data_IF_756034692594
#
_entry.id   IF_756034692594
#
_cell.length_a   1.000
_cell.length_b   1.000
_cell.length_c   1.000
_cell.angle_alpha   90.00
_cell.angle_beta   90.00
_cell.angle_gamma   90.00
#
_symmetry.space_group_name_H-M   'P 1'
#
loop_
_entity.id
_entity.type
_entity.pdbx_description
1 polymer ?
#
# COMPACT_ATOMS: atom_id res chain seq x y z
N UNK A 1 35.30 -16.64 -1.75
CA UNK A 1 34.43 -16.16 -3.09
C UNK A 1 33.56 -15.02 -2.32
N UNK A 2 33.47 -14.31 -3.24
CA UNK A 2 32.71 -12.75 -2.58
C UNK A 2 31.14 -13.40 -2.83
N UNK A 3 30.55 -13.13 -1.55
CA UNK A 3 29.08 -13.56 -0.95
C UNK A 3 27.98 -12.90 -2.61
N UNK A 4 26.90 -13.25 -3.02
CA UNK A 4 25.87 -12.90 -3.84
C UNK A 4 25.88 -11.51 -3.36
N UNK A 5 25.57 -11.05 -2.00
CA UNK A 5 25.25 -9.22 -1.89
C UNK A 5 26.14 -8.62 -2.52
N UNK A 6 28.01 -8.88 -2.26
CA UNK A 6 29.09 -8.39 -2.92
C UNK A 6 28.99 -8.20 -3.95
N UNK A 7 28.51 -9.09 -4.83
CA UNK A 7 28.94 -9.48 -6.36
C UNK A 7 27.58 -8.65 -6.56
N UNK A 8 26.72 -8.48 -6.10
CA UNK A 8 25.53 -7.37 -6.42
C UNK A 8 25.68 -6.07 -6.52
N UNK A 9 26.45 -5.12 -4.86
CA UNK A 9 27.18 -4.01 -5.17
C UNK A 9 27.75 -3.47 -6.45
N UNK A 10 28.89 -4.68 -6.29
CA UNK A 10 29.87 -4.20 -7.65
C UNK A 10 29.02 -3.95 -8.99
N UNK A 11 28.04 -4.72 -9.45
CA UNK A 11 27.70 -4.63 -10.49
C UNK A 11 26.35 -3.12 -10.42
N UNK A 12 25.94 -3.12 -9.03
CA UNK A 12 25.41 -2.13 -8.97
C UNK A 12 26.08 -0.40 -8.80
N UNK A 13 27.09 -0.72 -8.75
CA UNK A 13 27.92 0.57 -8.28
C UNK A 13 27.83 1.97 -9.20
N UNK A 14 27.46 1.36 -10.59
CA UNK A 14 26.96 2.80 -11.59
C UNK A 14 26.10 3.59 -11.06
N UNK A 15 24.97 2.87 -10.43
CA UNK A 15 23.62 3.22 -9.79
C UNK A 15 23.09 4.90 -9.17
N UNK A 16 24.05 4.91 -8.11
CA UNK A 16 24.45 6.55 -7.38
C UNK A 16 24.81 7.01 -8.29
N UNK A 17 25.76 6.98 -9.00
CA UNK A 17 26.10 7.93 -10.16
C UNK A 17 24.92 8.50 -11.34
N UNK A 18 24.59 7.38 -11.54
CA UNK A 18 23.29 7.96 -12.83
C UNK A 18 22.17 8.48 -12.43
N UNK A 19 21.40 8.24 -10.45
CA UNK A 19 21.07 8.84 -10.20
C UNK A 19 21.16 10.05 -9.66
N UNK A 20 22.37 10.31 -9.39
CA UNK A 20 23.02 11.84 -8.68
C UNK A 20 22.77 12.78 -10.21
N UNK A 21 23.42 11.95 -11.22
CA UNK A 21 23.12 12.60 -12.73
C UNK A 21 21.72 13.18 -13.21
N UNK A 22 20.55 12.21 -12.60
CA UNK A 22 19.34 12.55 -12.80
C UNK A 22 18.14 13.89 -11.60
N UNK A 23 19.14 13.80 -10.77
CA UNK A 23 19.13 15.19 -9.63
C UNK A 23 19.32 16.38 -10.59
N UNK A 24 21.10 16.39 -10.75
CA UNK A 24 21.56 17.69 -11.20
C UNK A 24 20.76 18.07 -13.30
N UNK A 25 20.03 16.95 -13.58
CA UNK A 25 19.72 16.96 -15.00
C UNK A 25 18.04 17.86 -14.56
N UNK A 26 17.30 17.20 -13.59
CA UNK A 26 15.99 17.39 -13.48
C UNK A 26 16.03 19.06 -12.57
N UNK A 27 16.63 19.66 -11.99
CA UNK A 27 17.25 20.67 -11.65
C UNK A 27 17.90 22.14 -12.69
N UNK A 28 18.22 21.29 -13.72
CA UNK A 28 18.89 22.21 -14.57
C UNK A 28 17.45 22.28 -15.53
N UNK A 29 17.21 21.35 -16.09
CA UNK A 29 15.73 21.27 -17.08
C UNK A 29 14.72 22.45 -17.11
N UNK A 30 14.69 23.26 -15.83
CA UNK A 30 13.28 24.43 -15.78
C UNK A 30 13.83 25.15 -16.24
N UNK A 31 14.88 25.52 -17.07
CA UNK A 31 14.94 26.49 -17.98
C UNK A 31 14.82 26.53 -19.46
N UNK A 32 13.19 26.55 -19.79
CA UNK A 32 13.15 26.86 -21.12
C UNK A 32 13.58 26.80 -22.32
N UNK A 33 14.80 27.23 -21.83
CA UNK A 33 15.73 28.00 -23.42
C UNK A 33 16.59 26.81 -23.89
N UNK A 34 16.82 25.49 -23.61
CA UNK A 34 17.37 24.79 -23.63
C UNK A 34 16.25 23.72 -24.11
N UNK A 35 15.59 23.46 -24.85
CA UNK A 35 14.80 21.65 -24.70
C UNK A 35 15.34 21.37 -25.84
N UNK A 36 16.31 21.17 -26.78
CA UNK A 36 17.08 20.06 -27.48
C UNK A 36 17.78 19.66 -26.81
N UNK A 37 18.84 20.41 -26.10
CA UNK A 37 20.01 19.92 -25.50
C UNK A 37 18.99 18.47 -23.91
N UNK A 38 18.37 19.34 -23.30
CA UNK A 38 17.42 18.56 -22.45
C UNK A 38 16.99 17.16 -22.57
N UNK A 39 16.22 17.06 -24.45
CA UNK A 39 15.96 15.61 -24.75
C UNK A 39 16.93 14.72 -25.02
N UNK A 40 18.55 15.36 -25.76
CA UNK A 40 19.70 14.70 -25.71
C UNK A 40 20.41 13.89 -24.26
N UNK A 41 20.42 14.98 -23.51
CA UNK A 41 20.69 14.33 -22.24
C UNK A 41 19.53 13.52 -21.49
N UNK A 42 18.66 13.62 -21.35
CA UNK A 42 17.34 12.53 -21.01
C UNK A 42 17.44 11.44 -21.41
N UNK A 43 17.84 11.32 -23.03
CA UNK A 43 18.05 10.12 -23.73
C UNK A 43 18.96 9.71 -23.39
N UNK A 44 20.47 10.38 -23.08
CA UNK A 44 22.01 9.43 -22.93
C UNK A 44 21.12 8.82 -21.65
N UNK A 45 20.83 9.22 -20.21
CA UNK A 45 20.14 8.99 -19.13
C UNK A 45 19.54 7.77 -19.61
N UNK A 46 18.48 7.83 -19.91
CA UNK A 46 17.73 6.54 -20.72
C UNK A 46 18.95 5.22 -20.92
N UNK A 47 19.69 5.51 -22.02
CA UNK A 47 20.00 4.59 -22.57
C UNK A 47 21.54 3.60 -21.27
N UNK A 48 21.47 4.77 -20.18
CA UNK A 48 22.44 4.13 -19.19
C UNK A 48 21.67 3.46 -18.27
N UNK A 49 20.65 4.10 -17.84
CA UNK A 49 19.60 2.96 -16.86
C UNK A 49 19.07 2.10 -17.65
N UNK A 50 19.09 1.77 -19.16
CA UNK A 50 18.53 0.63 -19.70
C UNK A 50 19.65 -0.20 -19.37
N UNK A 51 21.02 0.25 -19.75
CA UNK A 51 22.58 -0.50 -19.78
C UNK A 51 22.03 -1.24 -18.20
N UNK A 52 22.17 -0.54 -16.63
CA UNK A 52 22.21 -0.60 -15.53
C UNK A 52 21.33 -1.78 -15.05
N UNK A 53 19.91 -1.81 -16.20
CA UNK A 53 18.78 -3.00 -15.91
C UNK A 53 19.27 -4.39 -16.94
N UNK A 54 19.76 -4.25 -17.75
CA UNK A 54 20.37 -5.52 -18.27
C UNK A 54 21.37 -5.91 -17.27
N UNK A 55 21.99 -5.45 -17.17
CA UNK A 55 23.48 -6.11 -16.57
C UNK A 55 22.75 -6.34 -15.12
N UNK A 56 21.54 -5.89 -14.41
CA UNK A 56 21.00 -6.30 -13.02
C UNK A 56 19.95 -7.70 -13.49
N UNK A 57 19.88 -7.79 -14.84
CA UNK A 57 18.96 -8.82 -15.39
C UNK A 57 19.92 -9.85 -15.26
N UNK A 58 20.76 -9.60 -16.25
CA UNK A 58 22.13 -11.03 -16.32
C UNK A 58 22.40 -11.56 -15.03
N UNK A 59 22.89 -10.43 -13.90
CA UNK A 59 22.92 -11.14 -12.72
C UNK A 59 21.59 -11.94 -11.97
N UNK A 60 20.60 -11.78 -12.00
CA UNK A 60 19.57 -12.74 -11.89
C UNK A 60 19.50 -14.02 -12.73
N UNK A 61 19.39 -13.91 -13.57
CA UNK A 61 19.92 -15.25 -14.36
C UNK A 61 21.78 -16.23 -14.00
N UNK A 62 22.09 -15.37 -13.74
CA UNK A 62 23.67 -15.61 -12.75
C UNK A 62 22.93 -16.29 -11.51
N UNK A 63 22.36 -15.62 -11.00
CA UNK A 63 21.96 -16.11 -9.45
C UNK A 63 21.18 -17.74 -9.39
N UNK A 64 19.91 -17.24 -10.01
CA UNK A 64 19.38 -18.17 -10.73
C UNK A 64 19.63 -19.89 -11.27
N UNK A 65 20.71 -19.61 -11.63
CA UNK A 65 21.87 -20.64 -12.25
C UNK A 65 22.67 -21.53 -11.18
N UNK A 66 22.84 -20.44 -10.68
CA UNK A 66 23.03 -20.71 -9.25
C UNK A 66 22.59 -21.10 -8.03
N UNK A 67 21.52 -21.76 -8.01
CA UNK A 67 20.56 -22.15 -7.39
C UNK A 67 19.90 -20.83 -6.51
N UNK A 68 20.23 -19.46 -6.35
CA UNK A 68 20.00 -18.53 -5.53
C UNK A 68 18.75 -18.04 -6.07
N UNK A 69 17.20 -18.57 -6.17
CA UNK A 69 15.86 -18.55 -6.54
C UNK A 69 15.26 -18.91 -4.98
N UNK A 70 14.17 -18.07 -5.08
CA UNK A 70 12.91 -18.63 -4.43
C UNK A 70 12.82 -19.96 -4.46
N UNK A 71 12.61 -20.65 -3.12
CA UNK A 71 12.17 -21.97 -3.01
C UNK A 71 10.92 -22.60 -2.18
N UNK A 72 10.86 -23.60 -2.11
CA UNK A 72 9.63 -24.13 -1.20
C UNK A 72 10.06 -24.31 0.18
N UNK A 73 9.14 -23.68 0.94
CA UNK A 73 8.89 -23.74 2.54
C UNK A 73 9.92 -25.51 3.05
N UNK A 74 10.36 -25.63 3.84
CA UNK A 74 10.40 -26.94 4.05
C UNK A 74 9.57 -27.45 4.62
N UNK A 75 9.54 -28.79 4.76
CA UNK A 75 8.48 -29.79 5.09
C UNK A 75 7.77 -29.73 6.59
N UNK A 76 6.62 -28.79 6.76
CA UNK A 76 6.12 -28.99 8.15
C UNK A 76 5.82 -30.00 8.42
N UNK A 77 5.52 -30.48 9.86
CA UNK A 77 5.07 -32.13 10.29
C UNK A 77 3.66 -31.65 10.96
N UNK A 78 2.93 -30.44 10.74
CA UNK A 78 1.88 -29.71 11.43
C UNK A 78 0.83 -29.76 9.81
N UNK A 79 -0.22 -30.70 10.18
CA UNK A 79 -1.47 -30.68 9.28
C UNK A 79 -2.29 -29.91 9.79
N UNK A 80 -2.18 -28.61 9.99
CA UNK A 80 -3.50 -27.82 10.32
C UNK A 80 -3.87 -26.10 8.64
N UNK A 81 -4.59 -26.11 8.50
CA UNK A 81 -5.02 -24.67 8.14
C UNK A 81 -4.42 -23.37 7.49
N UNK A 82 -3.40 -23.55 7.50
CA UNK A 82 -2.40 -22.25 7.52
C UNK A 82 -1.82 -22.84 5.81
N UNK A 83 -2.02 -23.56 4.87
CA UNK A 83 -2.01 -24.01 3.20
C UNK A 83 -2.05 -22.68 2.60
N UNK A 84 -2.66 -21.69 2.76
CA UNK A 84 -2.75 -20.41 1.93
C UNK A 84 -2.23 -19.18 2.22
N UNK A 85 -1.23 -19.51 3.55
CA UNK A 85 -0.74 -18.20 4.20
C UNK A 85 1.23 -18.68 3.89
N UNK A 86 1.25 -20.23 3.75
CA UNK A 86 2.92 -20.47 3.45
C UNK A 86 2.73 -20.53 1.56
N UNK A 87 1.57 -20.68 0.78
CA UNK A 87 1.91 -20.30 -0.40
C UNK A 87 2.23 -18.49 -0.56
N UNK A 88 2.32 -18.13 0.24
CA UNK A 88 2.44 -16.58 -0.60
C UNK A 88 3.65 -16.32 0.16
N UNK A 89 4.55 -16.40 1.00
CA UNK A 89 5.85 -16.40 1.94
C UNK A 89 7.02 -16.78 0.82
N UNK A 90 8.01 -16.03 0.49
CA UNK A 90 8.89 -16.38 -0.32
C UNK A 90 10.33 -17.07 0.86
N UNK A 91 10.69 -18.32 0.44
CA UNK A 91 11.19 -19.26 1.27
C UNK A 91 12.66 -19.11 0.52
N UNK A 92 14.07 -19.00 1.03
CA UNK A 92 15.34 -18.53 0.23
C UNK A 92 16.29 -19.96 0.41
N UNK A 93 17.20 -19.89 -0.14
CA UNK A 93 18.45 -21.01 0.51
C UNK A 93 18.83 -20.74 1.50
N UNK A 94 19.23 -19.40 1.87
CA UNK A 94 19.91 -18.42 2.79
C UNK A 94 19.79 -17.11 2.95
N UNK A 95 19.93 -16.44 4.31
CA UNK A 95 19.61 -15.26 4.19
C UNK A 95 20.97 -14.06 2.99
N UNK A 96 21.79 -14.83 3.03
CA UNK A 96 22.56 -13.85 1.57
C UNK A 96 21.76 -14.16 0.43
N UNK A 97 21.30 -15.12 0.30
CA UNK A 97 20.10 -15.12 -1.47
C UNK A 97 19.12 -14.33 -1.11
N UNK A 98 18.45 -14.83 -0.31
CA UNK A 98 17.59 -13.71 0.51
C UNK A 98 17.92 -11.77 -0.23
N UNK A 99 18.63 -11.92 0.61
CA UNK A 99 18.97 -10.55 0.75
C UNK A 99 19.82 -9.89 -0.77
N UNK A 100 20.17 -11.10 -1.65
CA UNK A 100 20.68 -10.83 -2.78
C UNK A 100 19.82 -10.32 -3.63
N UNK A 101 18.98 -11.12 -3.69
CA UNK A 101 17.63 -10.88 -4.64
C UNK A 101 16.90 -9.64 -4.17
N UNK A 102 16.35 -9.30 -2.99
CA UNK A 102 15.34 -8.33 -2.52
C UNK A 102 16.31 -6.98 -2.67
N UNK A 103 17.31 -7.11 -2.75
CA UNK A 103 18.17 -5.81 -3.27
C UNK A 103 18.13 -5.61 -4.52
N UNK A 104 18.31 -6.43 -5.89
CA UNK A 104 18.50 -6.96 -6.68
C UNK A 104 17.10 -6.47 -7.48
N UNK A 105 15.58 -6.57 -6.81
CA UNK A 105 14.36 -6.17 -6.58
C UNK A 105 14.64 -4.67 -6.94
N UNK A 106 15.12 -4.38 -5.38
CA UNK A 106 15.06 -2.91 -5.34
C UNK A 106 15.62 -1.71 -6.57
N UNK A 107 16.84 -2.37 -6.70
CA UNK A 107 17.68 -1.52 -7.65
C UNK A 107 17.16 -1.93 -8.85
N UNK A 108 16.41 -2.43 -9.11
CA UNK A 108 15.58 -2.86 -10.90
C UNK A 108 14.25 -2.00 -10.55
N UNK A 109 13.33 -1.65 -9.32
CA UNK A 109 12.42 -0.52 -9.25
C UNK A 109 13.23 0.76 -9.10
N UNK A 110 14.16 0.86 -8.52
CA UNK A 110 14.66 2.35 -8.47
C UNK A 110 14.69 2.60 -10.65
N UNK A 111 16.09 2.04 -10.87
CA UNK A 111 16.17 2.12 -12.31
C UNK A 111 14.79 2.10 -13.47
N UNK A 112 13.74 1.00 -12.93
CA UNK A 112 12.66 1.19 -13.79
C UNK A 112 11.77 2.10 -13.72
N UNK A 113 11.66 3.18 -12.62
CA UNK A 113 10.93 4.14 -12.06
C UNK A 113 11.46 5.45 -12.52
N UNK A 114 13.19 5.73 -12.63
CA UNK A 114 13.65 6.80 -13.07
C UNK A 114 14.05 7.15 -14.69
N UNK A 115 13.38 5.55 -15.46
CA UNK A 115 13.42 5.07 -16.65
C UNK A 115 11.83 5.93 -17.28
N UNK A 116 10.85 5.62 -16.29
CA UNK A 116 9.99 6.05 -16.38
C UNK A 116 9.50 7.47 -16.40
N UNK A 117 9.77 8.12 -15.28
CA UNK A 117 10.22 9.72 -15.03
C UNK A 117 10.78 10.39 -16.22
N UNK A 118 12.17 10.14 -16.84
CA UNK A 118 12.70 10.11 -17.79
C UNK A 118 11.67 10.62 -18.93
N UNK A 119 10.91 9.31 -19.61
CA UNK A 119 10.12 8.94 -20.32
C UNK A 119 9.22 10.40 -20.69
N UNK A 120 8.68 11.20 -19.27
CA UNK A 120 8.33 12.81 -19.74
C UNK A 120 8.67 13.56 -20.05
N UNK A 121 10.01 13.51 -20.06
CA UNK A 121 10.72 14.56 -21.08
C UNK A 121 11.43 14.36 -22.47
N UNK A 122 10.57 13.55 -22.98
CA UNK A 122 11.14 12.64 -24.30
C UNK A 122 9.53 12.97 -25.41
N UNK A 123 9.77 13.80 -26.61
CA UNK A 123 8.30 13.92 -27.31
C UNK A 123 9.18 12.37 -28.30
N UNK A 124 8.02 11.28 -28.46
CA UNK A 124 8.55 10.25 -29.91
C UNK A 124 8.68 11.34 -30.84
N UNK A 125 10.21 11.32 -31.34
CA UNK A 125 10.69 11.60 -32.49
C UNK A 125 11.21 11.02 -34.24
N UNK A 126 11.72 9.83 -33.09
CA UNK A 126 12.17 8.59 -34.41
C UNK A 126 11.70 7.68 -33.60
N UNK A 127 11.58 6.50 -35.14
CA UNK A 127 11.19 5.28 -34.93
C UNK A 127 11.87 4.68 -35.08
N UNK A 128 13.59 4.65 -34.85
CA UNK A 128 14.41 3.95 -34.28
C UNK A 128 14.77 3.79 -32.30
N UNK A 129 14.15 4.55 -31.73
CA UNK A 129 13.88 4.56 -30.36
C UNK A 129 12.74 3.66 -30.14
N UNK A 130 11.71 3.54 -31.20
CA UNK A 130 10.44 2.31 -30.75
C UNK A 130 10.88 0.74 -30.29
N UNK A 131 12.43 0.75 -31.12
CA UNK A 131 12.77 -0.66 -31.65
C UNK A 131 13.39 -1.15 -29.89
N UNK A 132 14.07 -0.09 -29.54
CA UNK A 132 15.30 -0.20 -28.52
C UNK A 132 14.42 -0.30 -27.12
N UNK A 133 13.07 0.76 -26.68
CA UNK A 133 12.59 0.22 -25.96
C UNK A 133 11.05 0.01 -26.15
N UNK A 134 10.95 -1.28 -26.60
CA UNK A 134 9.50 -2.04 -26.74
C UNK A 134 8.74 -2.14 -25.47
N UNK A 135 9.68 -3.27 -25.11
CA UNK A 135 9.55 -3.75 -23.51
C UNK A 135 9.28 -3.15 -22.17
N UNK A 136 10.07 -1.46 -22.68
CA UNK A 136 9.90 -0.53 -21.52
C UNK A 136 8.74 0.89 -21.76
N UNK A 137 7.47 0.15 -22.07
CA UNK A 137 6.19 0.67 -21.75
C UNK A 137 5.97 1.02 -20.73
N UNK A 138 5.55 2.68 -20.46
CA UNK A 138 5.21 2.68 -19.12
C UNK A 138 4.13 2.10 -18.13
N UNK A 139 3.38 1.47 -18.92
CA UNK A 139 2.70 0.53 -18.38
C UNK A 139 2.92 -0.94 -18.38
N UNK A 140 3.91 -1.18 -18.90
CA UNK A 140 4.73 -2.25 -18.63
C UNK A 140 6.22 -2.55 -17.36
N UNK A 141 6.05 -1.40 -17.55
CA UNK A 141 7.16 -0.58 -16.34
C UNK A 141 6.66 -0.56 -14.83
N UNK A 142 5.38 0.25 -15.44
CA UNK A 142 4.92 0.18 -13.86
C UNK A 142 4.06 -1.33 -13.51
N UNK A 143 3.77 -2.12 -14.22
CA UNK A 143 3.42 -3.50 -13.79
C UNK A 143 4.42 -4.07 -13.07
N UNK A 144 5.38 -4.11 -13.73
CA UNK A 144 7.04 -4.79 -13.38
C UNK A 144 7.40 -4.33 -11.80
N UNK A 145 7.49 -3.01 -11.82
CA UNK A 145 7.85 -1.97 -10.65
C UNK A 145 6.93 -2.88 -9.24
N UNK A 146 5.88 -2.87 -9.87
CA UNK A 146 4.71 -3.25 -8.37
C UNK A 146 4.78 -4.88 -8.23
N UNK A 147 5.16 -5.57 -9.24
CA UNK A 147 5.52 -6.89 -9.27
C UNK A 147 6.64 -7.21 -8.30
N UNK A 148 7.81 -6.36 -8.40
CA UNK A 148 8.83 -6.37 -7.68
C UNK A 148 8.75 -6.23 -6.41
N UNK A 149 7.79 -4.90 -6.06
CA UNK A 149 7.53 -4.58 -4.49
C UNK A 149 6.54 -5.56 -3.69
N UNK A 150 5.61 -5.84 -4.31
CA UNK A 150 5.18 -7.26 -4.05
C UNK A 150 6.06 -8.36 -3.30
N UNK A 151 7.23 -8.79 -4.59
CA UNK A 151 8.44 -10.02 -4.13
C UNK A 151 8.81 -9.43 -3.47
N UNK A 152 9.80 -8.07 -2.86
CA UNK A 152 10.36 -7.76 -1.59
C UNK A 152 9.11 -7.72 -0.39
N UNK A 153 7.82 -7.40 -0.13
CA UNK A 153 6.82 -7.60 0.66
C UNK A 153 6.77 -9.09 0.81
N UNK A 154 7.03 -10.08 0.22
CA UNK A 154 6.51 -11.76 0.38
C UNK A 154 7.75 -12.13 0.54
N UNK A 155 8.85 -11.69 0.73
CA UNK A 155 10.25 -11.96 1.39
C UNK A 155 10.43 -11.36 2.72
N UNK A 156 9.45 -10.73 3.27
CA UNK A 156 9.60 -9.93 4.65
C UNK A 156 9.56 -11.46 5.62
N UNK A 157 9.15 -11.97 5.77
CA UNK A 157 8.38 -13.16 6.90
C UNK A 157 9.78 -14.00 6.74
N UNK A 158 9.92 -14.74 5.63
CA UNK A 158 11.60 -15.35 6.00
C UNK A 158 12.86 -14.40 6.67
N UNK A 159 12.89 -13.22 5.89
CA UNK A 159 13.65 -11.88 6.40
C UNK A 159 13.99 -11.80 7.62
N UNK A 160 12.72 -11.76 8.45
CA UNK A 160 12.76 -11.56 9.91
C UNK A 160 12.49 -12.47 10.64
N UNK A 161 12.64 -13.35 10.26
CA UNK A 161 12.71 -14.70 11.42
C UNK A 161 14.32 -14.95 12.59
N UNK A 162 13.86 -14.95 13.67
CA UNK A 162 14.79 -15.35 14.72
C UNK A 162 15.85 -15.70 13.97
N UNK A 163 15.85 -16.93 13.67
CA UNK A 163 17.48 -17.14 12.97
C UNK A 163 18.13 -16.70 12.15
N UNK A 164 17.46 -15.76 11.37
CA UNK A 164 18.21 -14.60 10.69
C UNK A 164 18.97 -13.83 11.34
N UNK A 165 19.07 -13.56 12.69
CA UNK A 165 19.44 -12.43 14.20
C UNK A 165 19.42 -11.03 13.09
N UNK A 166 20.20 -10.10 13.25
CA UNK A 166 20.00 -9.01 13.16
C UNK A 166 20.46 -8.76 11.45
N UNK A 167 21.27 -9.59 10.62
CA UNK A 167 21.11 -9.36 9.58
C UNK A 167 19.75 -9.36 8.13
N UNK A 168 18.82 -10.50 9.01
CA UNK A 168 17.61 -9.96 8.52
C UNK A 168 16.77 -8.83 8.23
N UNK A 169 16.11 -8.48 9.59
CA UNK A 169 15.59 -7.20 9.62
C UNK A 169 16.14 -5.77 9.32
N UNK A 170 17.70 -6.00 10.06
CA UNK A 170 18.43 -4.79 9.57
C UNK A 170 18.54 -4.35 7.81
N UNK A 171 18.75 -5.59 6.79
CA UNK A 171 18.76 -5.47 5.64
C UNK A 171 17.27 -5.35 4.69
N UNK A 172 16.69 -5.64 5.71
CA UNK A 172 15.20 -5.66 5.06
C UNK A 172 14.37 -4.19 4.97
N UNK A 173 14.82 -3.26 5.95
CA UNK A 173 14.31 -1.76 6.50
C UNK A 173 14.44 -0.97 4.76
N UNK A 174 16.07 -0.89 4.18
CA UNK A 174 15.64 -0.16 3.10
C UNK A 174 14.81 -0.57 1.70
N UNK A 175 14.74 -1.78 1.32
CA UNK A 175 13.91 -2.38 -0.01
C UNK A 175 12.50 -2.08 1.14
N UNK A 176 11.60 -2.80 1.97
CA UNK A 176 10.62 -2.77 2.28
C UNK A 176 10.11 -1.20 2.36
N UNK A 177 11.25 -0.26 2.49
CA UNK A 177 10.43 1.13 2.59
C UNK A 177 10.15 2.03 0.71
N UNK A 178 10.98 0.91 0.02
CA UNK A 178 10.85 0.99 -1.15
C UNK A 178 9.55 0.31 -1.88
N UNK A 179 9.65 -0.50 -1.32
CA UNK A 179 7.91 -1.38 -1.76
C UNK A 179 6.86 -0.27 -1.03
N UNK A 180 7.09 -0.49 -0.16
CA UNK A 180 5.85 0.80 0.63
C UNK A 180 5.52 2.06 -0.25
N UNK A 181 6.86 2.52 -0.84
CA UNK A 181 6.73 4.00 -1.62
C UNK A 181 5.83 3.51 -2.64
N UNK A 182 6.42 2.69 -3.34
CA UNK A 182 5.71 1.90 -4.56
C UNK A 182 4.71 1.61 -4.43
N UNK A 183 3.77 0.52 -3.84
CA UNK A 183 2.60 0.23 -3.07
C UNK A 183 1.75 1.35 -3.31
N UNK A 184 1.83 2.26 -2.17
CA UNK A 184 1.46 3.69 -1.69
C UNK A 184 1.10 4.44 -2.36
N UNK A 185 1.81 4.33 -3.72
CA UNK A 185 1.94 5.59 -5.13
C UNK A 185 1.08 4.33 -6.16
N UNK A 186 1.32 3.14 -6.33
CA UNK A 186 0.42 2.58 -7.75
C UNK A 186 -0.76 2.27 -6.74
N UNK A 187 -1.42 2.32 -5.53
CA UNK A 187 -2.46 2.35 -5.06
C UNK A 187 -3.23 3.72 -5.54
N UNK A 188 -2.87 4.60 -6.44
CA UNK A 188 -3.79 5.64 -6.43
C UNK A 188 -5.05 6.35 -7.87
N UNK A 189 -5.82 6.94 -8.05
CA UNK A 189 -7.00 7.18 -8.14
C UNK A 189 -7.42 5.58 -8.37
N UNK A 190 -7.27 4.89 -9.37
CA UNK A 190 -8.24 3.99 -9.80
C UNK A 190 -8.52 2.43 -8.64
N UNK A 191 -7.66 2.44 -7.86
CA UNK A 191 -7.53 1.35 -6.88
C UNK A 191 -8.64 2.64 -5.52
N UNK A 192 -8.38 3.43 -5.32
CA UNK A 192 -8.96 4.36 -4.22
C UNK A 192 -10.74 4.39 -4.52
N UNK A 193 -11.08 4.18 -6.11
CA UNK A 193 -12.36 4.04 -6.79
C UNK A 193 -12.72 2.90 -6.75
N UNK A 194 -11.60 1.83 -6.93
CA UNK A 194 -12.48 0.64 -6.78
C UNK A 194 -12.79 -0.31 -5.71
N UNK A 195 -12.22 0.51 -4.24
CA UNK A 195 -11.85 -0.01 -2.70
C UNK A 195 -13.32 1.08 -2.13
N UNK A 196 -13.20 2.11 -2.36
CA UNK A 196 -14.48 3.00 -2.18
C UNK A 196 -15.81 2.44 -2.40
N UNK A 197 -15.79 1.72 -3.88
CA UNK A 197 -17.12 0.95 -4.35
C UNK A 197 -16.92 -0.35 -3.65
N UNK A 198 -16.34 -1.22 -3.02
CA UNK A 198 -15.46 -2.18 -2.53
C UNK A 198 -16.40 -2.27 -0.98
N UNK A 199 -16.15 -0.98 -0.32
CA UNK A 199 -16.60 -0.95 0.92
C UNK A 199 -18.12 -0.68 1.39
N UNK A 200 -18.49 0.17 0.18
CA UNK A 200 -20.24 0.19 -0.12
C UNK A 200 -20.45 -1.05 -0.19
N UNK A 201 -19.94 -2.07 -0.85
CA UNK A 201 -20.35 -3.08 -1.48
C UNK A 201 -20.58 -4.09 0.15
N UNK A 202 -19.28 -4.17 0.72
CA UNK A 202 -19.31 -4.95 1.75
C UNK A 202 -20.16 -4.80 2.95
N UNK A 203 -20.76 -3.22 3.22
CA UNK A 203 -21.89 -2.58 3.89
C UNK A 203 -23.23 -3.27 3.61
N UNK A 204 -23.71 -2.63 2.37
CA UNK A 204 -24.34 -3.16 1.93
C UNK A 204 -25.14 -4.70 1.97
N UNK A 205 -23.69 -5.79 1.68
CA UNK A 205 -24.35 -7.26 1.92
C UNK A 205 -24.25 -7.38 3.30
N UNK A 206 -23.17 -7.42 4.38
CA UNK A 206 -23.81 -7.51 5.56
C UNK A 206 -25.16 -6.86 6.39
N UNK A 207 -25.29 -5.80 6.11
CA UNK A 207 -26.63 -5.41 6.61
C UNK A 207 -28.03 -5.96 5.38
N UNK A 208 -27.31 -6.69 4.22
CA UNK A 208 -28.37 -7.71 4.02
C UNK A 208 -29.28 -8.56 4.51
N UNK A 209 -27.69 -8.92 5.50
CA UNK A 209 -27.78 -9.72 6.00
C UNK A 209 -28.58 -10.10 7.74
N UNK A 210 -28.99 -8.68 8.29
CA UNK A 210 -29.40 -7.99 8.82
C UNK A 210 -28.18 -7.59 9.85
N UNK A 211 -26.79 -7.79 9.84
CA UNK A 211 -25.47 -7.48 10.47
C UNK A 211 -25.42 -6.42 10.63
N UNK A 212 -24.97 -5.63 11.67
CA UNK A 212 -24.21 -4.52 12.08
C UNK A 212 -22.93 -4.59 12.41
N UNK A 213 -21.97 -4.14 11.96
CA UNK A 213 -20.33 -4.47 11.77
C UNK A 213 -20.07 -3.18 13.07
N UNK A 214 -20.61 -2.58 13.93
CA UNK A 214 -20.61 -1.95 14.77
C UNK A 214 -18.80 -1.29 14.97
N UNK A 215 -18.13 -1.85 14.13
CA UNK A 215 -17.39 -1.05 14.11
C UNK A 215 -15.75 -1.03 12.65
N UNK A 216 -17.16 -0.38 11.74
CA UNK A 216 -16.41 -0.26 10.61
C UNK A 216 -14.88 0.59 10.93
N UNK A 217 -13.99 0.40 10.21
CA UNK A 217 -12.82 1.16 9.60
C UNK A 217 -11.71 0.72 8.70
N UNK A 218 -10.94 0.64 8.67
CA UNK A 218 -9.65 0.92 7.26
C UNK A 218 -9.45 -0.04 8.02
N UNK A 219 -8.92 -0.17 9.64
CA UNK A 219 -8.29 -1.39 9.92
C UNK A 219 -8.70 -2.83 9.82
N UNK A 220 -9.82 -2.94 9.99
CA UNK A 220 -10.99 -3.96 9.49
C UNK A 220 -11.10 -4.41 7.72
N UNK A 221 -10.82 -3.45 7.24
CA UNK A 221 -10.45 -3.82 5.71
C UNK A 221 -9.21 -4.22 5.02
N UNK A 222 -9.22 -5.67 4.59
CA UNK A 222 -8.13 -6.27 4.14
C UNK A 222 -8.17 -6.16 2.67
N UNK A 223 -6.61 -6.04 2.18
CA UNK A 223 -6.67 -5.81 0.53
C UNK A 223 -6.29 -7.50 0.59
N UNK A 224 -6.53 -8.32 -0.73
CA UNK A 224 -6.30 -9.66 -0.95
C UNK A 224 -5.32 -9.27 -2.15
N UNK A 225 -4.69 -10.55 -2.78
CA UNK A 225 -3.97 -10.45 -3.65
C UNK A 225 -4.30 -10.12 -5.23
N UNK A 226 -5.54 -9.99 -5.52
CA UNK A 226 -6.38 -9.44 -6.57
C UNK A 226 -6.05 -8.04 -6.44
N UNK A 227 -5.92 -6.94 -5.08
CA UNK A 227 -6.15 -6.02 -5.01
C UNK A 227 -7.61 -5.69 -4.67
N UNK A 228 -7.87 -6.74 -3.96
CA UNK A 228 -9.65 -6.71 -3.79
C UNK A 228 -10.14 -6.41 -2.14
N UNK A 229 -10.83 -6.14 -1.81
CA UNK A 229 -11.18 -5.77 -0.15
C UNK A 229 -11.75 -6.75 0.14
N UNK A 230 -11.59 -7.18 1.71
CA UNK A 230 -12.04 -8.45 2.63
C UNK A 230 -12.52 -7.51 3.81
N UNK A 231 -13.75 -7.54 4.22
CA UNK A 231 -14.10 -7.17 5.36
C UNK A 231 -14.00 -7.75 6.29
N UNK A 232 -13.11 -7.45 7.79
CA UNK A 232 -12.82 -8.34 8.98
C UNK A 232 -13.13 -8.06 10.38
N UNK A 233 -13.01 -8.53 10.94
CA UNK A 233 -12.97 -8.79 12.43
C UNK A 233 -14.94 -8.56 13.06
N UNK A 234 -15.56 -9.31 12.99
CA UNK A 234 -17.13 -9.28 13.45
C UNK A 234 -17.17 -9.08 14.70
N UNK A 235 -16.11 -9.08 15.67
CA UNK A 235 -16.43 -9.32 17.29
C UNK A 235 -17.46 -8.33 17.97
N UNK A 236 -17.11 -7.23 17.25
CA UNK A 236 -18.05 -6.02 17.89
C UNK A 236 -19.79 -6.08 17.03
N UNK A 237 -20.05 -7.21 15.99
CA UNK A 237 -20.86 -7.20 15.38
C UNK A 237 -22.55 -7.46 15.90
N UNK A 238 -23.51 -7.46 15.72
CA UNK A 238 -24.43 -7.49 16.55
C UNK A 238 -25.97 -8.08 14.87
N UNK A 239 -26.40 -9.24 15.75
CA UNK A 239 -27.21 -9.28 14.33
C UNK A 239 -29.03 -9.01 14.84
N UNK A 240 -29.33 -8.37 13.57
CA UNK A 240 -30.73 -7.97 14.03
C UNK A 240 -32.01 -9.27 13.74
N UNK A 241 -32.05 -9.87 14.48
CA UNK A 241 -33.38 -11.05 15.19
C UNK A 241 -33.69 -10.71 16.17
N UNK A 242 -34.70 -12.23 16.22
CA UNK A 242 -35.62 -12.09 17.41
C UNK A 242 -34.76 -12.37 18.37
N UNK A 243 -35.09 -12.11 19.79
CA UNK A 243 -33.97 -12.24 21.16
C UNK A 243 -33.21 -13.89 21.03
N UNK A 244 -32.09 -14.45 20.81
CA UNK A 244 -31.57 -15.77 21.35
C UNK A 244 -31.91 -15.95 22.79
N UNK A 245 -32.38 -17.01 22.87
CA UNK A 245 -32.58 -18.32 24.02
C UNK A 245 -31.99 -17.75 25.36
N UNK A 246 -31.06 -17.17 25.20
CA UNK A 246 -30.11 -17.25 26.27
C UNK A 246 -30.37 -15.61 26.94
N UNK A 247 -29.82 -15.89 28.27
CA UNK A 247 -29.94 -14.70 29.09
C UNK A 247 -29.27 -13.48 29.12
N UNK A 248 -29.70 -12.35 28.01
CA UNK A 248 -29.23 -11.16 27.76
C UNK A 248 -28.47 -10.03 28.78
N UNK A 249 -27.65 -9.72 29.28
CA UNK A 249 -27.26 -8.54 30.20
C UNK A 249 -27.97 -7.62 29.55
N UNK A 250 -28.35 -6.48 30.26
CA UNK A 250 -28.97 -5.35 30.31
C UNK A 250 -28.53 -4.35 29.40
N UNK A 251 -26.76 -4.37 29.30
CA UNK A 251 -25.53 -3.76 28.27
C UNK A 251 -26.11 -3.85 27.14
N UNK A 252 -27.01 -4.84 26.52
CA UNK A 252 -26.83 -4.87 24.94
C UNK A 252 -28.61 -4.58 24.31
N UNK A 253 -28.82 -4.16 25.06
CA UNK A 253 -30.36 -3.14 24.80
C UNK A 253 -30.20 -2.20 24.37
N UNK A 254 -29.23 -1.61 23.86
CA UNK A 254 -29.13 -0.24 23.33
C UNK A 254 -29.28 -0.85 21.69
N UNK A 255 -30.86 0.26 21.33
CA UNK A 255 -30.76 -0.28 20.08
C UNK A 255 -29.84 0.36 18.93
N UNK A 256 -28.81 -0.39 18.55
CA UNK A 256 -27.74 0.17 17.51
C UNK A 256 -28.37 0.25 16.13
N UNK A 257 -28.75 1.39 15.72
CA UNK A 257 -29.63 1.20 14.41
C UNK A 257 -28.36 0.93 13.44
N UNK A 258 -28.74 0.95 12.24
CA UNK A 258 -27.95 1.17 10.99
C UNK A 258 -27.09 2.25 10.77
N UNK A 259 -27.61 3.63 10.94
CA UNK A 259 -27.42 4.64 10.98
C UNK A 259 -26.24 5.03 11.58
N UNK A 260 -25.66 4.30 12.58
CA UNK A 260 -24.37 3.96 13.37
C UNK A 260 -23.12 3.23 12.06
N UNK A 261 -23.87 2.44 11.79
CA UNK A 261 -22.97 1.98 10.84
C UNK A 261 -22.61 2.95 9.41
N UNK A 262 -23.44 3.63 9.27
CA UNK A 262 -23.48 4.87 8.41
C UNK A 262 -22.59 5.33 8.43
N UNK A 263 -22.64 5.87 9.73
CA UNK A 263 -21.63 7.40 10.39
C UNK A 263 -20.22 6.84 10.17
N UNK A 264 -20.20 5.59 10.20
CA UNK A 264 -18.55 4.95 10.55
C UNK A 264 -18.60 4.88 9.33
N UNK A 265 -19.36 4.09 8.41
CA UNK A 265 -18.92 3.75 7.03
C UNK A 265 -18.05 5.46 6.51
N UNK A 266 -19.07 6.32 6.68
CA UNK A 266 -18.48 7.99 6.45
C UNK A 266 -16.75 8.18 6.69
N UNK A 267 -16.48 7.87 7.92
CA UNK A 267 -15.28 7.84 8.80
C UNK A 267 -14.15 7.22 7.63
N UNK A 268 -14.75 5.63 7.51
CA UNK A 268 -13.92 5.02 6.99
C UNK A 268 -13.89 5.07 5.58
N UNK A 269 -14.72 5.71 4.69
CA UNK A 269 -14.66 6.44 3.04
C UNK A 269 -13.85 7.58 3.35
N UNK A 270 -13.83 8.34 4.05
CA UNK A 270 -12.77 9.66 4.00
C UNK A 270 -11.60 9.27 4.42
N UNK A 271 -10.69 8.38 5.65
CA UNK A 271 -9.80 7.62 5.70
C UNK A 271 -8.80 7.40 4.54
N UNK A 272 -10.19 6.37 3.78
CA UNK A 272 -9.87 5.78 2.32
C UNK A 272 -8.94 7.01 1.30
N UNK A 273 -9.87 7.92 1.04
CA UNK A 273 -9.41 9.35 0.15
C UNK A 273 -7.92 10.28 0.88
N UNK A 274 -8.12 10.66 2.33
CA UNK A 274 -7.67 11.81 2.72
C UNK A 274 -6.42 10.94 3.20
N UNK A 275 -6.43 9.74 3.45
CA UNK A 275 -4.85 8.72 3.90
C UNK A 275 -4.85 9.35 5.65
N UNK A 276 -5.85 9.49 6.33
CA UNK A 276 -5.64 9.97 7.81
C UNK A 276 -7.16 9.71 8.13
N UNK A 277 -7.26 9.75 9.32
CA UNK A 277 -8.65 9.69 10.30
C UNK A 277 -9.26 11.11 10.14
N UNK A 278 -10.59 11.23 10.47
CA UNK A 278 -11.41 12.55 10.86
C UNK A 278 -10.50 13.06 12.13
N UNK A 279 -10.30 14.28 11.84
CA UNK A 279 -9.33 15.67 12.50
C UNK A 279 -8.33 14.50 13.55
N UNK A 280 -7.34 14.02 12.22
CA UNK A 280 -6.13 13.67 12.44
C UNK A 280 -5.67 14.48 12.89
N UNK A 281 -5.60 15.82 12.84
CA UNK A 281 -4.87 17.25 13.69
C UNK A 281 -5.07 17.68 14.89
N UNK A 282 -6.22 16.60 15.81
CA UNK A 282 -5.98 16.73 17.11
C UNK A 282 -5.13 15.79 17.74
N UNK A 283 -4.48 15.08 16.87
CA UNK A 283 -3.77 14.24 17.94
C UNK A 283 -2.08 14.98 17.68
N UNK A 284 -1.74 15.17 18.92
CA UNK A 284 -1.02 15.65 19.02
C UNK A 284 0.63 14.85 19.16
N UNK A 285 1.47 15.58 18.68
CA UNK A 285 2.82 15.06 17.97
C UNK A 285 3.26 13.90 19.14
N UNK A 286 3.84 12.69 18.58
CA UNK A 286 4.64 11.64 19.23
C UNK A 286 5.55 12.33 19.78
N UNK A 287 5.26 11.52 21.02
CA UNK A 287 6.73 12.40 22.12
C UNK A 287 7.53 11.02 21.76
N UNK A 288 8.37 10.76 22.23
CA UNK A 288 9.43 9.27 22.10
C UNK A 288 9.73 8.53 23.61
N UNK A 289 8.57 9.18 24.71
CA UNK A 289 8.82 8.86 25.96
C UNK A 289 7.74 7.56 26.18
N UNK A 290 8.71 6.49 26.20
CA UNK A 290 7.50 5.24 26.38
C UNK A 290 6.66 4.97 27.67
N UNK A 291 6.33 6.39 28.46
CA UNK A 291 5.68 5.97 29.66
C UNK A 291 4.94 7.26 29.38
N UNK A 292 5.44 8.77 28.89
CA UNK A 292 4.55 9.13 28.46
C UNK A 292 3.58 8.80 27.10
N UNK A 293 3.88 8.30 26.19
CA UNK A 293 3.19 7.64 25.21
C UNK A 293 2.03 6.50 26.19
N UNK A 294 2.25 5.78 26.86
CA UNK A 294 1.30 4.75 27.57
C UNK A 294 0.20 5.18 28.31
N UNK A 295 0.73 6.95 28.97
CA UNK A 295 -0.02 7.56 29.29
C UNK A 295 -1.08 8.47 28.66
N UNK A 296 -0.65 9.37 27.51
CA UNK A 296 -1.33 9.59 26.43
C UNK A 296 -2.28 8.72 25.95
N UNK A 297 -1.76 7.43 25.49
CA UNK A 297 -2.91 6.93 24.30
C UNK A 297 -4.39 6.73 25.41
N UNK A 298 -4.13 6.19 27.23
CA UNK A 298 -5.34 5.61 27.70
C UNK A 298 -6.57 6.86 27.98
N UNK A 299 -5.80 7.99 27.68
CA UNK A 299 -6.40 9.68 28.15
C UNK A 299 -6.98 10.26 26.43
N UNK A 300 -6.32 10.10 25.65
CA UNK A 300 -6.53 10.68 24.31
C UNK A 300 -7.53 9.80 23.98
N UNK A 301 -7.81 8.52 23.61
CA UNK A 301 -9.05 8.01 23.33
C UNK A 301 -10.34 8.43 23.71
N UNK A 302 -10.23 8.37 25.16
CA UNK A 302 -11.20 9.19 25.77
C UNK A 302 -11.96 10.73 25.44
N UNK A 303 -11.20 11.42 25.44
CA UNK A 303 -10.97 13.13 25.21
C UNK A 303 -11.30 13.07 23.57
N UNK A 304 -10.82 12.45 22.88
CA UNK A 304 -10.54 12.58 21.43
C UNK A 304 -11.93 12.21 20.85
N UNK A 305 -12.88 11.22 21.37
CA UNK A 305 -13.97 10.21 20.79
C UNK A 305 -15.15 11.45 21.51
N UNK A 306 -15.05 11.81 22.80
CA UNK A 306 -16.12 12.78 23.29
C UNK A 306 -16.11 14.13 22.12
N UNK A 307 -15.05 14.73 21.83
CA UNK A 307 -14.69 15.48 21.00
C UNK A 307 -15.39 15.38 19.71
N UNK A 308 -15.28 14.26 19.29
CA UNK A 308 -15.83 13.71 17.88
C UNK A 308 -17.26 13.70 18.02
N UNK A 309 -17.50 13.22 19.15
CA UNK A 309 -19.20 13.09 19.13
C UNK A 309 -19.92 14.06 19.62
N UNK A 310 -19.58 15.20 19.99
CA UNK A 310 -19.75 16.56 20.34
C UNK A 310 -19.51 17.65 18.58
N UNK A 311 -18.35 17.42 17.90
CA UNK A 311 -18.71 17.74 16.14
C UNK A 311 -19.54 17.07 15.57
N UNK A 312 -19.77 15.89 15.68
CA UNK A 312 -20.61 14.99 15.08
C UNK A 312 -21.95 15.35 15.86
N UNK A 313 -22.35 16.06 16.77
CA UNK A 313 -23.54 16.13 17.26
C UNK A 313 -23.89 17.63 17.07
N UNK A 314 -22.83 18.61 16.79
CA UNK A 314 -23.06 19.63 16.38
C UNK A 314 -22.87 19.84 15.02
N UNK A 315 -22.91 19.18 14.45
CA UNK A 315 -22.85 18.91 12.93
C UNK A 315 -21.60 19.29 12.05
N UNK A 316 -20.32 19.48 12.68
CA UNK A 316 -18.89 20.47 12.61
C UNK A 316 -18.26 19.20 11.65
N UNK A 317 -18.60 18.68 10.65
CA UNK A 317 -17.50 17.76 9.48
C UNK A 317 -16.42 18.29 8.91
N UNK A 318 -15.08 17.52 8.84
CA UNK A 318 -14.08 17.91 8.26
C UNK A 318 -14.53 18.63 6.92
N UNK A 319 -13.48 18.86 6.35
CA UNK A 319 -14.21 20.29 4.48
C UNK A 319 -13.92 18.67 3.87
N UNK A 320 -14.61 18.58 3.09
CA UNK A 320 -14.35 17.59 2.20
C UNK A 320 -14.76 17.95 0.62
N UNK A 321 -14.44 19.70 0.24
CA UNK A 321 -14.43 20.03 -0.83
C UNK A 321 -13.54 19.71 -2.55
N UNK A 322 -12.34 19.21 -1.59
CA UNK A 322 -11.06 18.61 -2.28
C UNK A 322 -11.01 17.01 -2.31
N UNK A 323 -11.94 16.47 -1.72
CA UNK A 323 -12.45 15.22 -1.19
C UNK A 323 -13.11 14.42 -2.12
N UNK A 324 -12.55 12.89 -2.60
CA UNK A 324 -13.28 12.25 -3.72
C UNK A 324 -14.71 11.86 -3.25
N UNK A 325 -15.77 12.18 -4.04
CA UNK A 325 -17.26 11.72 -3.39
C UNK A 325 -17.27 12.17 -2.13
N UNK A 326 -16.82 13.21 -1.63
CA UNK A 326 -17.03 13.98 -0.41
C UNK A 326 -18.29 14.39 -0.40
N UNK A 327 -19.10 14.32 -1.47
CA UNK A 327 -20.66 14.31 -1.14
C UNK A 327 -21.06 13.13 -0.31
N UNK A 328 -20.32 11.96 -0.89
CA UNK A 328 -21.22 10.40 -0.20
C UNK A 328 -20.88 10.43 1.44
N UNK A 329 -19.48 10.76 1.26
CA UNK A 329 -19.21 11.17 2.80
C UNK A 329 -19.62 11.99 3.89
N UNK A 330 -20.11 12.85 3.19
CA UNK A 330 -20.75 13.82 4.10
C UNK A 330 -22.02 14.00 4.35
N UNK A 331 -22.73 13.27 3.35
CA UNK A 331 -24.27 12.19 3.37
C UNK A 331 -24.18 11.18 4.33
N UNK A 332 -23.06 10.78 4.28
CA UNK A 332 -23.52 9.40 5.60
C UNK A 332 -23.10 10.28 6.78
N UNK A 333 -22.57 11.27 7.27
CA UNK A 333 -22.33 11.91 8.01
C UNK A 333 -23.30 12.84 8.55
N UNK A 334 -24.17 13.12 8.04
CA UNK A 334 -25.31 14.12 7.76
C UNK A 334 -26.52 13.43 8.60
N UNK A 335 -26.68 11.61 8.04
CA UNK A 335 -27.57 10.97 8.40
C UNK A 335 -28.37 10.90 6.72
N UNK A 336 -27.84 11.29 5.71
CA UNK A 336 -28.22 11.57 4.49
C UNK A 336 -28.86 10.25 3.93
N UNK A 337 -28.48 9.03 4.50
CA UNK A 337 -29.02 7.83 3.48
C UNK A 337 -29.82 6.71 5.14
N UNK A 338 -30.35 6.46 4.61
CA UNK A 338 -30.96 5.74 5.84
C UNK A 338 -29.92 3.90 5.43
N UNK A 339 -29.80 3.70 4.50
CA UNK A 339 -29.01 2.14 4.39
C UNK A 339 -27.31 3.03 3.59
N UNK A 340 -26.74 1.74 4.07
CA UNK A 340 -25.91 1.19 3.01
C UNK A 340 -25.64 1.14 1.43
N UNK A 341 -26.90 0.98 0.83
CA UNK A 341 -27.50 0.80 -0.37
C UNK A 341 -27.95 2.00 -1.06
N UNK A 342 -28.26 3.03 -0.17
CA UNK A 342 -28.72 4.48 -0.82
C UNK A 342 -27.20 5.18 -1.51
N UNK A 343 -26.47 4.89 -0.46
CA UNK A 343 -24.71 5.40 -0.54
C UNK A 343 -24.20 4.72 -1.83
N UNK A 344 -24.19 3.46 -1.89
CA UNK A 344 -23.84 3.10 -3.05
C UNK A 344 -24.86 3.17 -4.10
N UNK A 345 -26.09 3.10 -4.52
CA UNK A 345 -26.74 3.50 -5.52
C UNK A 345 -26.07 5.49 -6.17
N UNK A 346 -25.83 6.49 -4.50
CA UNK A 346 -25.24 7.52 -5.47
C UNK A 346 -23.77 7.59 -5.97
N UNK A 347 -22.87 6.78 -5.50
CA UNK A 347 -21.78 6.17 -5.93
C UNK A 347 -21.72 5.64 -7.25
N UNK A 348 -22.84 5.03 -7.61
CA UNK A 348 -23.14 4.45 -9.02
C UNK A 348 -23.61 5.26 -10.15
N UNK A 349 -24.81 6.42 -9.68
CA UNK A 349 -25.10 7.33 -10.34
C UNK A 349 -24.84 8.57 -10.60
N UNK A 350 -23.01 8.54 -10.68
CA UNK A 350 -22.37 10.24 -10.74
C UNK A 350 -21.03 9.18 -11.49
#
# INVERSE_FOLDING_TARGET
>A
MPSPIQKLFCRASAIPTLLSNVDQFKAESQDSSLAEENVLNARALKFSFVSALTNLNEMENELTSQGHRPCQPPPSNSKSVESKHLDRVLWFPGITSANALVYLWTFKIICMTELRELAEFSAPRHIEDEICFRDLSPASLKHQIIELAVLICQSMEYCIQDEMALYGPASAIYPLRIAHKILKSATNYGAHTKWFRQILEAAVLIHSFGVIHSDLALRQILVDDTLDLRLGDFNSSQCTGPPALGHEKASHCLSRDYELDILVLGSTLYELVAGGAPYSELNPNESDDPDSIKAQIRRQHAVVDIEMEDRYRKQQFPVVTDVRRGDIILGCWKGQFATAQEALDRYLQA
#
